data_IF_103198021345
#
_entry.id   IF_103198021345
#
_cell.length_a   1.000
_cell.length_b   1.000
_cell.length_c   1.000
_cell.angle_alpha   90.00
_cell.angle_beta   90.00
_cell.angle_gamma   90.00
#
_symmetry.space_group_name_H-M   'P 1'
#
loop_
_entity.id
_entity.type
_entity.pdbx_description
1 polymer ?
#
# COMPACT_ATOMS: atom_id res chain seq x y z
N UNK A 1 -16.87 3.13 21.86
CA UNK A 1 -16.80 2.35 20.69
C UNK A 1 -17.20 0.82 21.27
N UNK A 2 -17.42 -0.08 20.39
CA UNK A 2 -17.84 -1.49 21.19
C UNK A 2 -16.66 -2.45 21.49
N UNK A 3 -15.20 -1.70 21.07
CA UNK A 3 -14.09 -2.64 22.08
C UNK A 3 -13.85 -2.01 23.02
N UNK A 4 -14.44 -1.32 23.77
CA UNK A 4 -14.44 -0.39 24.98
C UNK A 4 -15.42 -0.10 25.70
N UNK A 5 -16.60 -1.10 25.86
CA UNK A 5 -17.49 -0.96 26.22
C UNK A 5 -17.53 -1.64 27.74
N UNK A 6 -17.33 -1.06 28.77
CA UNK A 6 -17.10 -1.28 30.32
C UNK A 6 -18.34 -2.44 30.87
N UNK A 7 -19.77 -2.45 30.00
CA UNK A 7 -20.20 -3.50 30.06
C UNK A 7 -20.22 -4.64 29.81
N UNK A 8 -19.46 -4.79 28.91
CA UNK A 8 -19.09 -6.30 27.77
C UNK A 8 -18.35 -7.12 29.12
N UNK A 9 -18.58 -8.18 29.29
CA UNK A 9 -17.84 -9.24 30.33
C UNK A 9 -16.49 -9.49 30.04
N UNK A 10 -16.29 -9.38 28.52
CA UNK A 10 -15.05 -9.10 27.78
C UNK A 10 -13.71 -8.27 28.18
N UNK A 11 -14.44 -7.29 28.42
CA UNK A 11 -13.56 -6.19 28.63
C UNK A 11 -13.65 -6.02 30.37
N UNK A 12 -14.17 -6.86 30.98
CA UNK A 12 -13.36 -7.07 32.54
C UNK A 12 -12.71 -8.45 32.76
N UNK A 13 -11.90 -9.03 31.57
CA UNK A 13 -11.05 -10.17 31.98
C UNK A 13 -9.34 -9.18 31.60
N UNK A 14 -8.97 -9.33 32.71
CA UNK A 14 -7.85 -8.59 32.36
C UNK A 14 -6.42 -9.54 32.77
N UNK A 15 -5.02 -9.58 32.37
CA UNK A 15 -4.07 -10.65 32.61
C UNK A 15 -3.89 -10.05 34.10
N UNK A 16 -3.07 -11.39 35.11
CA UNK A 16 -2.38 -10.56 36.31
C UNK A 16 -1.27 -9.99 36.09
N UNK A 17 -1.36 -8.79 36.94
CA UNK A 17 -0.36 -7.99 36.80
C UNK A 17 0.94 -7.89 36.34
N UNK A 18 1.43 -9.39 37.07
CA UNK A 18 2.67 -9.85 36.87
C UNK A 18 3.35 -10.04 35.19
N UNK A 19 1.39 -10.61 34.73
CA UNK A 19 2.04 -10.91 33.03
C UNK A 19 1.85 -9.52 32.36
N UNK A 20 1.22 -8.19 32.20
CA UNK A 20 1.97 -7.37 32.16
C UNK A 20 2.83 -6.70 32.61
N UNK A 21 3.39 -6.76 33.39
CA UNK A 21 4.63 -6.24 33.43
C UNK A 21 6.01 -6.97 33.13
N UNK A 22 5.68 -8.59 32.76
CA UNK A 22 6.25 -9.29 31.97
C UNK A 22 6.77 -8.59 30.28
N UNK A 23 5.23 -8.50 29.74
CA UNK A 23 4.68 -8.24 28.47
C UNK A 23 5.74 -6.94 28.42
N UNK A 24 5.50 -5.97 29.39
CA UNK A 24 6.38 -4.57 29.20
C UNK A 24 7.50 -4.93 29.07
N UNK A 25 8.20 -5.38 30.16
CA UNK A 25 9.97 -5.96 29.90
C UNK A 25 10.26 -6.19 29.22
N UNK A 26 9.13 -7.35 27.94
CA UNK A 26 9.60 -7.48 26.63
C UNK A 26 10.10 -6.66 25.62
N UNK A 27 8.60 -6.01 25.53
CA UNK A 27 8.07 -4.69 24.72
C UNK A 27 9.43 -3.59 25.15
N UNK A 28 10.06 -3.36 26.03
CA UNK A 28 10.98 -2.43 26.21
C UNK A 28 12.08 -2.92 26.18
N UNK A 29 12.59 -4.26 25.76
CA UNK A 29 13.50 -4.58 25.66
C UNK A 29 14.71 -3.65 24.81
N UNK A 30 16.05 -3.06 24.77
CA UNK A 30 16.79 -2.43 24.11
C UNK A 30 17.32 -2.97 22.71
N UNK A 31 16.95 -4.49 23.02
CA UNK A 31 17.36 -5.36 21.33
C UNK A 31 16.03 -4.94 20.32
N UNK A 32 14.80 -4.77 20.88
CA UNK A 32 13.88 -4.45 20.03
C UNK A 32 13.84 -2.98 19.72
N UNK A 33 14.42 -1.88 19.74
CA UNK A 33 14.46 -0.77 19.54
C UNK A 33 14.33 -0.22 18.28
N UNK A 34 15.65 -0.90 17.76
CA UNK A 34 15.39 -0.70 16.39
C UNK A 34 14.68 -1.29 15.26
N UNK A 35 13.45 -2.44 16.18
CA UNK A 35 12.59 -2.92 15.41
C UNK A 35 11.09 -1.72 15.77
N UNK A 36 10.99 -1.36 16.60
CA UNK A 36 9.98 -0.57 16.95
C UNK A 36 10.19 0.89 16.33
N UNK A 37 11.28 1.33 15.44
CA UNK A 37 11.79 2.37 14.46
C UNK A 37 10.98 2.07 13.40
N UNK A 38 10.70 1.03 13.12
CA UNK A 38 10.08 0.55 11.56
C UNK A 38 9.09 0.56 11.29
N UNK A 39 8.44 1.38 10.72
CA UNK A 39 6.77 2.06 9.95
C UNK A 39 6.15 0.28 9.94
N UNK A 40 7.05 -0.57 9.69
CA UNK A 40 6.50 -1.99 9.19
C UNK A 40 6.00 -2.82 10.74
N UNK A 41 6.67 -2.24 11.39
CA UNK A 41 6.75 -3.48 12.89
C UNK A 41 5.48 -4.43 13.19
N UNK A 42 3.91 -2.73 13.55
CA UNK A 42 2.55 -2.88 13.90
C UNK A 42 2.41 -4.22 12.81
N UNK A 43 2.30 -3.92 10.89
CA UNK A 43 2.16 -4.55 10.27
C UNK A 43 2.38 -5.75 10.16
N UNK A 44 3.74 -6.33 10.63
CA UNK A 44 4.43 -7.66 10.83
C UNK A 44 3.94 -8.33 12.34
N UNK A 45 3.56 -7.51 13.04
CA UNK A 45 2.62 -7.86 14.59
C UNK A 45 1.52 -8.37 14.25
N UNK A 46 0.54 -7.94 13.57
CA UNK A 46 -0.52 -8.26 12.98
C UNK A 46 -0.83 -9.73 12.68
N UNK A 47 0.06 -9.67 11.32
CA UNK A 47 0.06 -10.76 10.01
C UNK A 47 1.15 -11.93 11.30
N UNK A 48 1.16 -11.71 12.26
CA UNK A 48 1.89 -12.86 13.07
C UNK A 48 1.27 -13.50 14.22
N UNK A 49 0.10 -12.28 14.65
CA UNK A 49 -1.00 -12.49 15.73
C UNK A 49 -1.70 -14.16 15.55
N UNK A 50 -2.18 -14.75 14.08
CA UNK A 50 -3.06 -15.99 14.51
C UNK A 50 -1.30 -16.96 13.66
N UNK A 51 -1.96 -17.75 14.89
CA UNK A 51 -0.22 -18.85 15.00
C UNK A 51 -0.39 -19.78 13.28
N UNK A 52 0.61 -19.42 12.67
CA UNK A 52 1.28 -20.45 11.33
C UNK A 52 0.49 -21.77 11.21
N UNK A 53 0.49 -22.46 12.01
CA UNK A 53 -0.19 -23.57 12.28
C UNK A 53 -1.79 -23.91 11.99
N UNK A 54 -2.30 -23.17 12.73
CA UNK A 54 -3.73 -22.64 12.71
C UNK A 54 -4.13 -22.70 10.88
N UNK A 55 -3.34 -21.38 10.60
CA UNK A 55 -3.85 -20.67 8.89
C UNK A 55 -3.78 -22.32 8.50
N UNK A 56 -2.26 -23.10 8.03
CA UNK A 56 -2.32 -24.15 7.20
C UNK A 56 -3.04 -24.86 7.49
N UNK A 57 -3.54 -25.27 8.73
CA UNK A 57 -4.62 -26.49 9.23
C UNK A 57 -5.92 -25.97 8.49
N UNK A 58 -6.20 -24.86 8.23
CA UNK A 58 -7.57 -24.16 7.48
C UNK A 58 -7.32 -23.95 6.40
N UNK A 59 -6.41 -24.03 6.11
CA UNK A 59 -6.04 -23.95 4.55
C UNK A 59 -5.89 -25.33 3.50
N UNK A 60 -5.61 -26.47 4.62
CA UNK A 60 -5.76 -28.04 4.39
C UNK A 60 -6.86 -28.22 3.95
N UNK A 61 -7.63 -28.16 4.95
CA UNK A 61 -9.54 -28.34 5.45
C UNK A 61 -10.39 -28.50 4.12
N UNK A 62 -9.84 -26.50 3.55
CA UNK A 62 -10.64 -26.27 2.86
C UNK A 62 -10.00 -24.97 1.89
N UNK A 63 -10.82 -25.29 0.33
CA UNK A 63 -9.78 -24.64 -0.02
C UNK A 63 -10.49 -22.94 -0.27
N UNK A 64 -11.89 -22.65 0.27
CA UNK A 64 -12.10 -21.44 0.93
C UNK A 64 -12.66 -21.10 2.08
N UNK A 65 -12.93 -19.90 2.78
CA UNK A 65 -13.53 -19.50 4.18
C UNK A 65 -14.50 -20.38 4.21
N UNK A 66 -14.75 -21.11 5.83
CA UNK A 66 -16.37 -21.52 6.06
C UNK A 66 -16.91 -20.39 6.76
N UNK A 67 -16.24 -19.59 7.29
CA UNK A 67 -17.18 -18.51 8.02
C UNK A 67 -16.33 -17.00 8.22
N UNK A 68 -16.39 -16.19 8.97
CA UNK A 68 -16.25 -14.83 8.58
C UNK A 68 -14.52 -14.57 9.23
N UNK A 69 -14.62 -15.39 10.29
CA UNK A 69 -13.15 -15.57 11.22
C UNK A 69 -11.97 -16.58 10.42
N UNK A 70 -12.54 -17.28 9.64
CA UNK A 70 -11.21 -17.78 8.70
C UNK A 70 -11.10 -16.64 7.54
N UNK A 71 -12.17 -16.23 7.40
CA UNK A 71 -12.01 -14.86 6.23
C UNK A 71 -10.95 -14.05 6.46
N UNK A 72 -10.73 -13.69 8.01
CA UNK A 72 -10.18 -13.01 8.63
C UNK A 72 -8.95 -12.88 8.61
N UNK A 73 -8.45 -14.31 9.06
CA UNK A 73 -6.84 -14.62 9.03
C UNK A 73 -6.41 -15.15 7.93
N UNK A 74 -7.36 -15.87 7.13
CA UNK A 74 -6.61 -16.31 5.82
C UNK A 74 -5.77 -15.00 4.86
N UNK A 75 -6.14 -13.79 5.25
CA UNK A 75 -6.43 -12.73 4.07
C UNK A 75 -5.33 -11.59 5.32
N UNK A 76 -4.59 -12.41 6.33
CA UNK A 76 -3.88 -11.29 6.91
C UNK A 76 -2.64 -11.24 6.22
N UNK A 77 -2.43 -10.52 5.17
CA UNK A 77 -1.20 -10.25 4.69
C UNK A 77 -0.65 -8.95 4.90
N UNK A 78 0.80 -8.75 5.47
CA UNK A 78 0.93 -7.58 5.22
C UNK A 78 1.87 -7.06 4.11
N UNK A 79 1.31 -6.17 3.64
CA UNK A 79 1.89 -5.54 2.27
C UNK A 79 3.69 -5.11 2.34
N UNK A 80 4.53 -5.81 1.60
CA UNK A 80 5.75 -5.77 1.68
C UNK A 80 6.18 -4.57 1.56
N UNK A 81 7.13 -3.12 1.69
CA UNK A 81 7.38 -2.17 1.17
C UNK A 81 7.53 -2.30 0.38
N UNK A 82 8.09 -2.44 -0.62
CA UNK A 82 8.75 -2.01 -1.65
C UNK A 82 7.16 -2.13 -2.69
N UNK A 83 6.52 -3.02 -1.99
CA UNK A 83 4.59 -2.87 -3.59
C UNK A 83 4.56 -1.60 -2.68
N UNK A 84 3.93 -0.94 -1.73
CA UNK A 84 3.59 0.31 -0.94
C UNK A 84 4.24 1.20 -1.68
N UNK A 85 5.60 1.36 -1.77
CA UNK A 85 6.54 2.42 -2.31
C UNK A 85 6.35 2.32 -3.80
N UNK A 86 5.90 1.39 -4.78
CA UNK A 86 5.27 1.06 -5.95
C UNK A 86 4.35 1.81 -6.02
N UNK A 87 3.26 1.16 -5.19
CA UNK A 87 1.93 1.49 -5.85
C UNK A 87 1.74 3.22 -5.58
N UNK A 88 2.39 3.73 -4.71
CA UNK A 88 2.26 5.11 -3.81
C UNK A 88 3.02 6.29 -4.97
N UNK A 89 4.17 5.58 -5.11
CA UNK A 89 4.82 6.32 -6.76
C UNK A 89 4.27 6.26 -7.78
N UNK A 90 3.68 5.26 -8.32
CA UNK A 90 2.81 4.77 -9.39
C UNK A 90 1.30 5.53 -9.76
N UNK A 91 0.59 6.38 -8.19
CA UNK A 91 -0.43 6.20 -8.10
C UNK A 91 -0.04 8.06 -7.78
N UNK A 92 -0.23 8.44 -6.54
CA UNK A 92 0.19 10.02 -5.89
C UNK A 92 1.61 10.64 -6.60
N UNK A 93 2.32 9.59 -6.56
CA UNK A 93 3.95 10.25 -7.27
C UNK A 93 3.67 10.37 -8.59
N UNK A 94 2.73 9.81 -9.03
CA UNK A 94 2.69 9.85 -11.05
C UNK A 94 1.73 11.10 -11.41
N UNK A 95 0.55 11.23 -10.30
CA UNK A 95 -0.45 12.28 -10.26
C UNK A 95 0.71 13.39 -10.59
N UNK A 96 1.46 13.47 -9.51
CA UNK A 96 2.50 15.16 -9.38
C UNK A 96 3.37 15.27 -10.35
N UNK A 97 3.87 14.16 -10.51
CA UNK A 97 4.65 13.96 -11.80
C UNK A 97 3.87 14.81 -12.99
N UNK A 98 2.69 14.23 -13.42
CA UNK A 98 1.64 14.56 -14.18
C UNK A 98 1.83 16.54 -14.18
N UNK A 99 0.84 16.39 -13.00
CA UNK A 99 0.78 18.20 -12.76
C UNK A 99 1.90 19.28 -13.22
N UNK A 100 3.05 18.43 -13.20
CA UNK A 100 4.36 19.29 -13.04
C UNK A 100 4.85 18.98 -14.37
N UNK A 101 4.31 18.19 -15.77
CA UNK A 101 4.49 17.64 -16.68
C UNK A 101 6.08 17.33 -16.32
N UNK A 102 6.75 16.59 -15.69
CA UNK A 102 7.81 15.58 -14.91
C UNK A 102 9.04 16.87 -14.39
N UNK A 103 8.80 18.21 -14.29
CA UNK A 103 9.61 18.97 -13.50
C UNK A 103 9.43 19.07 -12.08
N UNK A 104 9.66 18.10 -11.32
CA UNK A 104 9.96 18.11 -10.05
C UNK A 104 11.36 17.42 -9.73
N UNK A 105 11.30 17.44 -8.67
CA UNK A 105 12.42 17.21 -7.74
C UNK A 105 11.90 15.55 -7.11
N UNK A 106 10.58 15.19 -6.88
CA UNK A 106 10.34 14.48 -5.99
C UNK A 106 10.29 13.43 -7.24
N UNK A 107 10.47 13.20 -8.19
CA UNK A 107 10.63 12.33 -9.57
C UNK A 107 12.26 11.57 -9.30
N UNK A 108 12.70 12.11 -8.12
CA UNK A 108 14.11 11.73 -8.28
C UNK A 108 14.05 11.35 -6.72
N UNK A 109 12.97 11.07 -5.80
CA UNK A 109 13.35 10.50 -4.66
C UNK A 109 12.18 9.27 -4.70
N UNK A 110 11.66 9.17 -5.86
CA UNK A 110 10.34 8.18 -5.97
C UNK A 110 10.86 7.10 -6.73
N UNK A 111 11.52 6.10 -6.49
CA UNK A 111 12.39 4.75 -6.36
C UNK A 111 11.83 3.72 -7.59
N UNK A 112 10.23 3.98 -7.68
CA UNK A 112 9.57 2.61 -8.50
C UNK A 112 8.47 3.67 -9.67
N UNK A 113 8.83 5.29 -9.20
CA UNK A 113 7.89 6.16 -10.60
C UNK A 113 7.99 5.87 -12.16
N UNK A 114 7.36 4.73 -12.23
CA UNK A 114 7.57 4.43 -14.43
C UNK A 114 7.51 5.68 -15.11
N UNK A 115 8.46 6.26 -15.61
CA UNK A 115 8.95 6.80 -16.34
C UNK A 115 9.64 6.71 -17.87
N UNK A 116 8.94 7.07 -18.91
CA UNK A 116 8.81 6.65 -20.03
C UNK A 116 9.62 7.71 -20.68
N UNK A 117 10.83 7.38 -21.77
CA UNK A 117 11.65 8.07 -21.91
C UNK A 117 11.08 9.04 -23.22
N UNK A 118 9.99 8.79 -23.86
CA UNK A 118 9.26 9.37 -25.20
C UNK A 118 8.06 9.96 -24.46
N UNK A 119 7.63 10.30 -23.26
CA UNK A 119 6.83 11.07 -22.63
C UNK A 119 6.07 12.50 -23.12
N UNK A 120 5.39 12.71 -23.81
CA UNK A 120 5.09 13.81 -24.40
C UNK A 120 3.78 14.60 -23.17
N UNK A 121 3.92 15.54 -22.54
CA UNK A 121 3.22 16.22 -21.99
C UNK A 121 2.19 17.11 -22.92
N UNK A 122 0.88 17.02 -23.01
CA UNK A 122 -0.05 17.52 -23.62
C UNK A 122 -0.39 18.79 -22.77
N UNK A 123 -0.93 20.08 -23.57
CA UNK A 123 -1.07 21.21 -22.87
C UNK A 123 -2.85 21.31 -23.01
N UNK A 124 -3.40 22.03 -22.14
CA UNK A 124 -5.04 22.27 -21.67
C UNK A 124 -5.70 22.10 -22.88
N UNK A 125 -6.57 21.17 -22.81
CA UNK A 125 -7.32 21.61 -23.94
C UNK A 125 -6.91 20.77 -25.98
N UNK A 126 -5.28 20.37 -25.29
CA UNK A 126 -4.91 19.68 -26.28
C UNK A 126 -4.97 18.20 -26.49
N UNK A 127 -5.36 16.99 -27.70
CA UNK A 127 -5.42 15.97 -27.85
C UNK A 127 -4.46 14.81 -27.96
N UNK A 128 -4.06 13.70 -28.25
CA UNK A 128 -3.06 13.43 -28.44
C UNK A 128 -3.47 13.29 -30.43
N UNK A 129 -2.72 12.93 -31.34
CA UNK A 129 -2.93 13.40 -32.66
C UNK A 129 -3.88 11.15 -32.93
N UNK A 130 -5.02 11.60 -33.40
CA UNK A 130 -5.63 10.31 -34.12
C UNK A 130 -4.75 9.14 -34.35
N UNK A 131 -4.71 8.04 -33.33
CA UNK A 131 -4.23 6.85 -33.40
C UNK A 131 -4.43 6.62 -35.27
N UNK A 132 -3.16 6.20 -35.60
CA UNK A 132 -3.32 5.30 -37.50
C UNK A 132 -3.28 3.87 -37.01
N UNK A 133 -4.38 3.59 -37.18
CA UNK A 133 -4.08 2.03 -37.42
C UNK A 133 -3.16 1.63 -38.43
N UNK A 134 -2.33 0.34 -37.43
CA UNK A 134 -1.23 0.06 -37.44
C UNK A 134 -1.30 -0.90 -39.15
N UNK A 135 -0.73 -0.70 -40.13
CA UNK A 135 -0.75 -1.44 -41.17
C UNK A 135 -0.09 -2.74 -40.86
N UNK A 136 0.93 -2.98 -39.86
CA UNK A 136 1.55 -4.07 -39.59
C UNK A 136 1.90 -4.30 -38.16
N UNK A 137 1.19 -5.49 -37.54
CA UNK A 137 1.66 -5.28 -35.95
C UNK A 137 3.24 -5.27 -35.98
N UNK A 138 3.14 -3.85 -34.50
CA UNK A 138 4.86 -3.46 -34.84
C UNK A 138 5.05 -4.32 -33.42
N UNK A 139 6.53 -4.58 -33.57
CA UNK A 139 7.35 -5.01 -32.38
C UNK A 139 7.27 -4.42 -31.11
N UNK A 140 8.00 -5.10 -30.40
CA UNK A 140 8.07 -4.36 -29.16
C UNK A 140 8.82 -3.55 -28.81
N UNK A 141 9.83 -3.63 -29.65
CA UNK A 141 11.11 -2.35 -29.47
C UNK A 141 9.84 -1.05 -30.21
N UNK A 142 9.50 -1.52 -30.92
CA UNK A 142 8.86 -0.06 -31.77
C UNK A 142 7.71 0.69 -31.23
N UNK A 143 6.97 -0.73 -30.64
CA UNK A 143 6.25 0.18 -29.53
C UNK A 143 6.70 1.09 -28.54
N UNK A 144 7.56 0.54 -27.81
CA UNK A 144 8.48 1.28 -26.80
C UNK A 144 8.98 2.23 -27.33
N UNK A 145 9.26 2.51 -28.24
CA UNK A 145 9.45 4.04 -29.54
C UNK A 145 8.39 5.01 -29.26
N UNK A 146 7.40 4.54 -29.60
CA UNK A 146 6.30 5.77 -30.17
C UNK A 146 5.88 6.43 -28.86
N UNK A 147 5.78 7.76 -29.23
CA UNK A 147 5.68 8.68 -27.79
C UNK A 147 4.63 8.42 -27.25
N UNK A 148 4.39 8.35 -25.87
CA UNK A 148 3.21 8.48 -24.96
C UNK A 148 2.58 9.47 -24.42
N UNK A 149 1.26 10.28 -25.44
CA UNK A 149 0.40 11.27 -24.46
C UNK A 149 0.32 11.56 -23.37
N UNK A 150 0.96 12.23 -22.60
CA UNK A 150 -0.19 12.73 -21.02
C UNK A 150 -0.85 13.56 -21.01
N UNK A 151 -1.64 13.25 -20.73
CA UNK A 151 -2.81 13.77 -21.17
C UNK A 151 -2.51 15.18 -19.69
N UNK A 152 -3.17 16.46 -19.94
CA UNK A 152 -2.96 17.60 -19.27
C UNK A 152 -3.70 17.65 -17.88
N UNK A 153 -2.66 17.68 -16.82
CA UNK A 153 -3.56 17.64 -15.50
C UNK A 153 -3.03 19.22 -14.79
N UNK A 154 -4.53 20.04 -14.38
CA UNK A 154 -4.42 21.01 -13.59
C UNK A 154 -3.31 21.01 -12.53
N UNK A 155 -2.87 21.50 -12.04
CA UNK A 155 -2.07 22.10 -11.11
C UNK A 155 -3.06 22.18 -9.77
N UNK A 156 -2.53 21.11 -8.66
CA UNK A 156 -3.39 21.43 -7.55
C UNK A 156 -2.45 21.74 -6.14
N UNK A 157 -2.82 22.20 -5.62
CA UNK A 157 -2.48 21.88 -3.93
C UNK A 157 -2.13 20.85 -3.20
N UNK A 158 -1.51 20.36 -2.52
CA UNK A 158 -1.33 18.99 -2.26
C UNK A 158 -2.44 18.96 -1.22
N UNK A 159 -2.69 19.61 -0.42
CA UNK A 159 -3.86 19.43 -0.04
C UNK A 159 -5.19 19.65 -0.10
N UNK A 160 -5.08 19.65 -1.06
CA UNK A 160 -6.72 19.71 -2.56
C UNK A 160 -6.32 18.05 -2.85
N UNK A 161 -5.49 17.34 -2.63
CA UNK A 161 -5.84 15.88 -3.42
C UNK A 161 -6.55 15.09 -2.10
N UNK A 162 -7.46 14.30 -2.59
CA UNK A 162 -8.54 13.53 -2.01
C UNK A 162 -7.85 12.17 -2.24
N UNK A 163 -7.61 11.19 -1.21
CA UNK A 163 -6.68 10.27 -0.87
C UNK A 163 -7.70 9.50 -0.39
N UNK A 164 -8.17 7.71 -0.92
CA UNK A 164 -9.01 7.15 -0.38
C UNK A 164 -7.78 5.87 -0.18
N UNK A 165 -7.76 5.25 0.85
CA UNK A 165 -7.40 3.36 0.81
C UNK A 165 -8.84 3.29 1.37
N UNK A 166 -9.20 2.21 0.12
CA UNK A 166 -10.22 1.53 1.16
C UNK A 166 -10.19 -0.19 2.26
N UNK A 167 -8.71 0.29 1.94
CA UNK A 167 -8.53 -1.20 2.53
C UNK A 167 -7.10 -1.04 3.91
N UNK A 168 -7.13 -0.34 4.61
CA UNK A 168 -6.16 0.97 5.57
C UNK A 168 -5.46 -0.08 6.37
N UNK A 169 -6.07 -1.07 6.95
CA UNK A 169 -5.72 -2.25 7.37
C UNK A 169 -4.89 -1.37 8.86
N UNK A 170 -3.26 -1.34 8.99
CA UNK A 170 -2.98 -0.83 10.13
C UNK A 170 -1.97 0.75 9.33
N UNK A 171 -2.25 1.12 8.57
CA UNK A 171 -2.39 2.51 8.07
C UNK A 171 -1.02 2.29 7.14
N UNK A 172 -0.35 1.68 6.58
CA UNK A 172 1.48 1.65 5.51
C UNK A 172 1.07 1.89 4.43
N UNK A 173 -0.62 2.45 4.39
CA UNK A 173 -0.05 3.76 2.47
C UNK A 173 0.01 5.05 2.80
N UNK A 174 -0.55 5.18 4.74
CA UNK A 174 -0.58 6.37 4.96
C UNK A 174 0.43 7.03 5.52
#
# INVERSE_FOLDING_TARGET
>A
GVLFNPNDPANRVYPPQRVIDDVLTLINDESLRGIWEQDETIGWVYQYFTPKELRDKVRKESQAPRNSYELAFRNQFFTPRYVVEFLTDNTLGRIWYEMRQGKTALADRCRYLVRRPNEVFLAKGEHPPAAAEPEKELSQEELLRQPVHVPFRAKKDPRELRILDPACGSGHFL
#
